data_IF_585839705454
#
_entry.id   IF_585839705454
#
_cell.length_a   1.000
_cell.length_b   1.000
_cell.length_c   1.000
_cell.angle_alpha   90.00
_cell.angle_beta   90.00
_cell.angle_gamma   90.00
#
_symmetry.space_group_name_H-M   'P 1'
#
loop_
_entity.id
_entity.type
_entity.pdbx_description
1 polymer ?
#
# COMPACT_ATOMS: atom_id res chain seq x y z
N UNK A 1 -22.10 -7.59 29.27
CA UNK A 1 -23.19 -7.03 28.94
C UNK A 1 -21.94 -6.37 27.51
N UNK A 2 -22.03 -6.46 26.32
CA UNK A 2 -21.58 -6.26 25.44
C UNK A 2 -21.09 -4.95 24.43
N UNK A 3 -20.80 -3.75 25.11
CA UNK A 3 -20.84 -2.71 24.47
C UNK A 3 -20.66 -2.93 23.11
N UNK A 4 -22.05 -2.61 22.44
CA UNK A 4 -21.97 -2.49 21.17
C UNK A 4 -21.29 -0.90 20.62
N UNK A 5 -20.00 -1.15 20.01
CA UNK A 5 -19.47 -0.21 19.49
C UNK A 5 -19.99 0.77 18.42
N UNK A 6 -21.24 1.90 18.59
CA UNK A 6 -21.71 2.08 17.58
C UNK A 6 -21.36 3.05 16.03
N UNK A 7 -21.24 2.07 15.21
CA UNK A 7 -20.28 2.30 13.72
C UNK A 7 -20.96 3.14 13.54
N UNK A 8 -20.00 4.65 13.44
CA UNK A 8 -20.77 5.70 12.64
C UNK A 8 -20.55 5.55 11.05
N UNK A 9 -21.97 5.27 10.50
CA UNK A 9 -22.24 5.00 9.11
C UNK A 9 -21.76 6.17 8.66
N UNK A 10 -20.36 6.90 8.45
CA UNK A 10 -19.51 7.70 7.32
C UNK A 10 -19.98 7.60 5.73
N UNK A 11 -21.16 8.46 5.49
CA UNK A 11 -21.32 8.46 3.87
C UNK A 11 -20.12 8.79 3.75
N UNK A 12 -20.02 7.81 1.96
CA UNK A 12 -18.75 8.63 0.88
C UNK A 12 -18.96 9.66 0.71
N UNK A 13 -17.52 11.03 0.67
CA UNK A 13 -17.99 11.68 0.07
C UNK A 13 -18.18 12.27 -1.17
N UNK A 14 -18.11 11.30 -2.11
CA UNK A 14 -18.51 10.94 -3.22
C UNK A 14 -19.92 10.55 -3.36
N UNK A 15 -20.54 10.20 -2.73
CA UNK A 15 -21.77 9.19 -2.62
C UNK A 15 -22.74 10.06 -3.81
N UNK A 16 -23.34 9.26 -4.31
CA UNK A 16 -24.19 9.90 -5.80
C UNK A 16 -23.63 10.85 -6.80
N UNK A 17 -21.99 11.01 -6.55
CA UNK A 17 -21.05 11.86 -7.82
C UNK A 17 -20.39 10.79 -8.68
N UNK A 18 -20.36 11.14 -9.94
CA UNK A 18 -19.58 10.43 -10.89
C UNK A 18 -18.57 10.88 -10.52
N UNK A 19 -17.55 10.53 -10.05
CA UNK A 19 -16.02 10.96 -10.11
C UNK A 19 -15.48 10.58 -11.36
N UNK A 20 -15.18 11.39 -12.20
CA UNK A 20 -14.47 11.61 -13.46
C UNK A 20 -13.35 10.53 -13.37
N UNK A 21 -12.23 10.02 -14.22
CA UNK A 21 -10.99 9.97 -14.24
C UNK A 21 -9.99 10.97 -13.42
N UNK A 22 -9.38 10.30 -12.38
CA UNK A 22 -8.78 10.94 -11.77
C UNK A 22 -7.22 11.21 -12.58
N UNK A 23 -6.54 12.21 -12.21
CA UNK A 23 -4.77 12.53 -12.85
C UNK A 23 -4.27 11.99 -12.28
N UNK A 24 -3.28 11.21 -13.01
CA UNK A 24 -2.16 10.61 -12.35
C UNK A 24 -1.55 11.54 -11.39
N UNK A 25 -0.62 11.02 -10.52
CA UNK A 25 0.35 11.86 -9.76
C UNK A 25 1.36 12.39 -10.25
N UNK A 26 1.92 13.64 -10.23
CA UNK A 26 2.96 14.29 -10.23
C UNK A 26 4.29 13.72 -9.95
N UNK A 27 5.07 13.05 -10.28
CA UNK A 27 6.60 13.21 -10.00
C UNK A 27 7.13 14.41 -8.95
N UNK A 28 6.72 15.75 -8.65
CA UNK A 28 7.19 16.51 -7.82
C UNK A 28 6.21 16.22 -6.26
N UNK A 29 4.94 15.82 -6.43
CA UNK A 29 3.66 15.56 -5.53
C UNK A 29 4.16 14.10 -4.78
N UNK A 30 4.57 12.95 -5.86
CA UNK A 30 5.34 11.93 -5.00
C UNK A 30 6.16 11.86 -4.24
N UNK A 31 7.32 13.30 -5.00
CA UNK A 31 8.69 13.37 -3.80
C UNK A 31 8.28 14.07 -2.65
N UNK A 32 7.07 14.67 -2.68
CA UNK A 32 6.37 15.91 -1.42
C UNK A 32 6.07 14.65 -0.59
N UNK A 33 4.96 13.71 -1.11
CA UNK A 33 4.56 12.80 0.08
C UNK A 33 5.40 11.74 0.24
N UNK A 34 6.58 11.28 0.19
CA UNK A 34 7.39 10.62 0.11
C UNK A 34 8.69 11.03 1.44
N UNK A 35 8.68 12.64 1.17
CA UNK A 35 9.54 13.48 2.02
C UNK A 35 9.17 13.77 3.80
N UNK A 36 7.54 14.41 3.42
CA UNK A 36 6.56 14.16 4.40
C UNK A 36 6.63 13.18 5.41
N UNK A 37 6.20 11.88 4.73
CA UNK A 37 6.03 10.90 5.78
C UNK A 37 7.27 9.93 5.87
N UNK A 38 9.01 10.55 5.35
CA UNK A 38 10.01 10.37 5.82
C UNK A 38 10.43 11.24 7.26
N UNK A 39 10.03 12.63 7.26
CA UNK A 39 9.99 13.67 8.32
C UNK A 39 9.22 13.12 9.49
N UNK A 40 8.02 13.03 9.44
CA UNK A 40 7.05 12.01 10.30
C UNK A 40 7.93 10.84 10.86
N UNK A 41 8.34 10.30 10.24
CA UNK A 41 8.61 8.66 10.64
C UNK A 41 7.61 7.61 10.79
N UNK A 42 6.68 7.83 9.90
CA UNK A 42 5.30 6.88 9.37
C UNK A 42 6.23 6.17 8.44
N UNK A 43 7.06 4.86 8.69
CA UNK A 43 7.75 4.02 7.72
C UNK A 43 6.34 3.02 7.33
N UNK A 44 5.52 2.55 7.95
CA UNK A 44 4.61 1.80 7.21
C UNK A 44 3.99 2.58 5.96
N UNK A 45 3.78 3.61 6.41
CA UNK A 45 3.02 4.24 5.10
C UNK A 45 4.05 4.49 3.78
N UNK A 46 4.98 4.79 4.13
CA UNK A 46 6.15 4.81 3.36
C UNK A 46 6.60 4.01 2.72
N UNK A 47 6.28 2.51 3.13
CA UNK A 47 6.32 1.82 2.71
C UNK A 47 5.15 1.00 1.74
N UNK A 48 3.87 1.10 1.95
CA UNK A 48 2.74 1.18 1.19
C UNK A 48 2.66 1.93 0.16
N UNK A 49 3.73 3.32 0.47
CA UNK A 49 3.49 4.11 -1.25
C UNK A 49 4.50 3.79 -1.98
N UNK A 50 5.72 3.44 -1.32
CA UNK A 50 6.43 2.88 -2.29
C UNK A 50 6.08 1.60 -3.12
N UNK A 51 5.74 0.89 -2.03
CA UNK A 51 4.77 -0.40 -2.81
C UNK A 51 4.24 -0.05 -4.20
N UNK A 52 2.94 0.99 -3.08
CA UNK A 52 2.10 1.47 -4.58
C UNK A 52 1.94 1.65 -5.46
N UNK A 53 2.99 2.76 -5.49
CA UNK A 53 3.73 3.52 -6.64
C UNK A 53 4.51 2.79 -7.90
N UNK A 54 5.32 1.94 -7.23
CA UNK A 54 5.66 0.63 -7.97
C UNK A 54 5.36 -0.38 -8.18
N UNK A 55 4.07 -0.95 -7.70
CA UNK A 55 3.76 -1.98 -8.25
C UNK A 55 2.17 -2.21 -8.87
N UNK A 56 1.66 -2.33 -9.89
CA UNK A 56 0.26 -2.43 -10.51
C UNK A 56 -0.72 -2.78 -9.92
N UNK A 57 -0.75 -2.64 -8.57
CA UNK A 57 -1.43 -3.14 -8.03
C UNK A 57 -2.76 -2.74 -7.18
N UNK A 58 -3.96 -3.18 -6.79
CA UNK A 58 -5.06 -2.50 -6.38
C UNK A 58 -4.93 -2.51 -4.84
N UNK A 59 -5.48 -1.19 -4.42
CA UNK A 59 -5.13 -1.20 -2.55
C UNK A 59 -5.61 -1.97 -1.89
N UNK A 60 -7.19 -2.75 -1.81
CA UNK A 60 -7.17 -4.27 -1.68
C UNK A 60 -6.12 -5.02 -1.03
N UNK A 61 -5.68 -5.58 -2.43
CA UNK A 61 -4.25 -6.79 -2.24
C UNK A 61 -2.96 -5.69 -1.82
N UNK A 62 -2.82 -4.37 -2.04
CA UNK A 62 -1.88 -4.01 -1.55
C UNK A 62 -1.70 -3.95 -0.12
N UNK A 63 -3.29 -3.81 0.63
CA UNK A 63 -2.84 -3.24 2.23
C UNK A 63 -3.04 -4.88 2.53
N UNK A 64 -3.36 -5.96 1.80
CA UNK A 64 -3.08 -7.52 2.11
C UNK A 64 -2.00 -8.06 2.23
N UNK A 65 -1.22 -7.50 1.73
CA UNK A 65 0.42 -7.98 1.69
C UNK A 65 0.94 -8.78 3.09
N UNK A 66 1.76 -9.39 3.01
CA UNK A 66 2.24 -10.34 3.98
C UNK A 66 3.70 -10.09 3.87
N UNK A 67 4.57 -10.12 4.82
CA UNK A 67 6.00 -10.45 4.70
C UNK A 67 6.78 -11.38 3.96
N UNK A 68 6.25 -12.72 3.91
CA UNK A 68 6.31 -13.69 2.73
C UNK A 68 6.01 -13.66 1.48
N UNK A 69 4.92 -12.89 1.02
CA UNK A 69 4.84 -12.01 0.17
C UNK A 69 6.45 -11.46 -0.92
N UNK A 70 7.08 -10.55 0.22
CA UNK A 70 7.97 -10.16 -0.72
C UNK A 70 9.10 -10.12 0.15
N UNK A 71 9.43 -11.30 0.86
CA UNK A 71 10.71 -11.49 1.61
C UNK A 71 10.92 -12.91 1.74
N UNK A 72 12.43 -13.25 1.41
CA UNK A 72 13.06 -14.62 1.25
C UNK A 72 13.90 -14.37 2.68
N UNK A 73 13.55 -15.74 3.53
CA UNK A 73 14.05 -15.45 5.05
C UNK A 73 14.23 -13.56 5.24
N UNK A 74 15.80 -13.60 5.85
CA UNK A 74 15.52 -12.21 5.86
C UNK A 74 15.71 -10.82 4.80
N UNK A 75 15.96 -11.26 3.53
CA UNK A 75 16.27 -10.34 2.93
C UNK A 75 15.10 -10.19 1.63
N UNK A 76 14.85 -8.96 1.83
CA UNK A 76 13.64 -8.60 0.61
C UNK A 76 14.20 -8.94 -0.28
N UNK A 77 13.40 -9.54 -1.38
CA UNK A 77 12.95 -10.01 -3.22
C UNK A 77 12.92 -8.51 -3.75
N UNK A 78 13.53 -9.15 -4.89
CA UNK A 78 13.67 -7.83 -5.64
C UNK A 78 12.85 -8.10 -6.35
N UNK A 79 11.78 -9.08 -6.48
CA UNK A 79 10.76 -9.11 -7.06
C UNK A 79 9.69 -9.32 -6.38
N UNK A 80 8.72 -9.61 -6.21
CA UNK A 80 7.04 -10.37 -5.63
C UNK A 80 6.31 -10.66 -6.83
N UNK A 81 5.13 -11.72 -6.56
CA UNK A 81 4.22 -12.22 -7.07
C UNK A 81 2.91 -11.90 -6.63
N UNK A 82 2.26 -11.41 -7.02
CA UNK A 82 0.71 -11.52 -6.20
C UNK A 82 -0.40 -11.88 -7.25
N UNK A 83 -1.41 -12.97 -6.76
CA UNK A 83 -2.73 -12.67 -7.13
C UNK A 83 -3.42 -11.62 -6.58
N UNK A 84 -3.92 -11.04 -7.44
CA UNK A 84 -5.56 -9.71 -7.40
C UNK A 84 -6.64 -10.85 -7.11
N UNK A 85 -7.22 -10.56 -5.75
CA UNK A 85 -8.33 -10.88 -5.38
C UNK A 85 -9.92 -10.80 -6.54
N UNK A 86 -9.70 -9.50 -7.33
CA UNK A 86 -10.64 -9.06 -8.29
C UNK A 86 -10.25 -9.54 -9.97
N UNK A 87 -9.36 -10.28 -10.73
CA UNK A 87 -9.34 -10.44 -11.70
C UNK A 87 -8.88 -12.06 -11.27
N UNK A 88 -8.21 -12.34 -10.16
CA UNK A 88 -7.44 -13.81 -9.92
C UNK A 88 -6.22 -14.26 -11.09
N UNK A 89 -5.76 -12.90 -11.59
CA UNK A 89 -4.39 -12.90 -12.55
C UNK A 89 -3.00 -12.15 -11.47
N UNK A 90 -2.47 -13.37 -11.71
CA UNK A 90 -0.76 -12.66 -10.97
C UNK A 90 0.06 -11.87 -11.51
N UNK A 91 0.05 -11.29 -10.83
CA UNK A 91 1.27 -9.81 -11.26
C UNK A 91 2.07 -9.78 -10.29
N UNK A 92 3.62 -10.00 -11.66
CA UNK A 92 4.53 -9.89 -10.78
C UNK A 92 5.13 -7.82 -10.90
N UNK A 93 5.68 -7.59 -9.66
CA UNK A 93 6.35 -6.35 -9.76
C UNK A 93 7.96 -6.60 -9.07
N UNK A 94 8.50 -5.42 -9.26
CA UNK A 94 9.92 -5.28 -8.24
C UNK A 94 9.80 -4.23 -7.55
N UNK A 95 10.66 -4.86 -6.38
CA UNK A 95 10.34 -3.87 -5.09
C UNK A 95 11.99 -2.90 -5.02
N UNK A 96 11.54 -1.59 -5.47
CA UNK A 96 12.08 -0.90 -5.36
C UNK A 96 13.09 -0.68 -4.04
N UNK A 97 13.64 -0.94 -3.32
CA UNK A 97 14.23 -1.10 -1.72
C UNK A 97 15.05 0.68 -1.55
N UNK A 98 14.05 1.38 -0.63
CA UNK A 98 14.98 2.19 0.04
C UNK A 98 14.99 1.90 1.22
N UNK A 99 16.34 0.87 1.95
CA UNK A 99 16.70 0.53 2.93
C UNK A 99 15.95 -0.39 3.66
N UNK A 100 16.36 -1.46 4.12
CA UNK A 100 16.49 -3.09 4.71
C UNK A 100 15.34 -2.87 5.67
N UNK A 101 15.23 -1.61 6.64
CA UNK A 101 14.51 -2.43 7.91
C UNK A 101 13.18 -2.16 7.90
N UNK A 102 12.63 -1.80 6.86
CA UNK A 102 11.02 -1.25 6.88
C UNK A 102 10.29 -2.34 6.51
N UNK A 103 10.36 -3.08 5.89
CA UNK A 103 9.60 -3.67 5.18
C UNK A 103 8.94 -5.23 6.07
N UNK A 104 9.97 -5.51 6.28
CA UNK A 104 9.82 -6.63 7.06
C UNK A 104 9.79 -6.62 9.02
N UNK A 105 9.11 -4.98 9.05
CA UNK A 105 8.59 -4.38 10.40
C UNK A 105 7.24 -4.48 10.47
N UNK A 106 6.97 -3.79 9.10
CA UNK A 106 5.21 -2.93 8.77
C UNK A 106 4.78 -4.10 7.72
N UNK A 107 4.78 -5.13 7.61
CA UNK A 107 3.78 -6.01 7.27
C UNK A 107 3.52 -7.14 8.38
N UNK A 108 3.80 -7.07 9.22
CA UNK A 108 3.52 -8.05 10.61
C UNK A 108 1.91 -7.27 11.49
N UNK A 109 1.35 -8.16 10.64
CA UNK A 109 -0.79 -8.44 11.32
C UNK A 109 -0.34 -9.40 11.01
#
# INVERSE_FOLDING_TARGET
>A
MESAADTIHREPWNKGKTVGQKAPFKPKDIWALRVSLQMENRVPELALLNLGIGSRLRRCNLVALKVRDVCHGDQVASRAVVMQHKTQHTVQFEITAPKLPVIGRTLTL
#
